data_IF_188870452337
#
_entry.id   IF_188870452337
#
_cell.length_a   1.000
_cell.length_b   1.000
_cell.length_c   1.000
_cell.angle_alpha   90.00
_cell.angle_beta   90.00
_cell.angle_gamma   90.00
#
_symmetry.space_group_name_H-M   'P 1'
#
loop_
_entity.id
_entity.type
_entity.pdbx_description
1 polymer ?
#
# COMPACT_ATOMS: atom_id res chain seq x y z
N UNK A 1 -0.94 12.61 -6.67
CA UNK A 1 -2.68 12.84 -5.96
C UNK A 1 -2.38 14.39 -5.58
N UNK A 2 -3.25 15.06 -6.30
CA UNK A 2 -3.47 16.15 -6.77
C UNK A 2 -2.12 17.09 -7.10
N UNK A 3 -1.93 16.40 -7.72
CA UNK A 3 -0.26 17.27 -8.44
C UNK A 3 -0.91 17.70 -10.11
N UNK A 4 -2.13 18.22 -10.20
CA UNK A 4 -3.08 19.09 -11.41
C UNK A 4 -2.24 20.30 -11.43
N UNK A 5 -1.54 21.07 -10.54
CA UNK A 5 -1.36 22.36 -10.89
C UNK A 5 0.43 22.22 -10.80
N UNK A 6 0.94 22.57 -11.56
CA UNK A 6 2.45 22.90 -11.71
C UNK A 6 3.50 23.07 -10.41
N UNK A 7 2.60 24.10 -10.33
CA UNK A 7 3.26 24.51 -8.68
C UNK A 7 3.35 23.06 -7.63
N UNK A 8 2.79 22.26 -8.07
CA UNK A 8 2.69 20.91 -7.33
C UNK A 8 3.10 20.28 -7.34
N UNK A 9 4.24 19.89 -8.88
CA UNK A 9 5.21 18.84 -9.33
C UNK A 9 6.26 18.39 -8.19
N UNK A 10 6.82 17.80 -8.21
CA UNK A 10 7.52 17.15 -7.52
C UNK A 10 9.20 18.42 -6.86
N UNK A 11 9.54 19.33 -8.30
CA UNK A 11 10.65 19.72 -8.37
C UNK A 11 9.94 21.49 -7.52
N UNK A 12 9.09 21.71 -7.61
CA UNK A 12 8.27 22.66 -6.54
C UNK A 12 8.09 22.25 -5.62
N UNK A 13 8.55 21.02 -5.17
CA UNK A 13 8.42 20.61 -3.77
C UNK A 13 9.63 20.04 -3.44
N UNK A 14 10.86 20.31 -3.86
CA UNK A 14 12.06 20.45 -3.22
C UNK A 14 12.74 19.43 -3.79
N UNK A 15 12.36 18.24 -4.52
CA UNK A 15 12.92 17.54 -5.35
C UNK A 15 13.46 17.93 -6.38
N UNK A 16 15.02 17.44 -6.83
CA UNK A 16 16.09 17.88 -7.54
C UNK A 16 15.58 16.99 -9.16
N UNK A 17 15.30 16.12 -9.30
CA UNK A 17 15.03 15.14 -9.81
C UNK A 17 13.49 14.60 -10.10
N UNK A 18 12.90 13.87 -10.91
CA UNK A 18 11.98 13.45 -11.27
C UNK A 18 11.84 12.49 -12.34
N UNK A 19 11.43 11.38 -12.39
CA UNK A 19 10.49 10.90 -13.11
C UNK A 19 9.46 9.89 -13.27
N UNK A 20 8.53 10.06 -13.58
CA UNK A 20 6.92 8.89 -13.74
C UNK A 20 6.21 9.91 -14.19
N UNK A 21 4.66 9.24 -13.20
CA UNK A 21 3.31 9.97 -13.89
C UNK A 21 3.28 10.93 -13.12
N UNK A 22 2.70 11.62 -12.93
CA UNK A 22 1.88 13.35 -12.18
C UNK A 22 0.53 12.47 -11.25
N UNK A 23 0.03 11.76 -12.36
CA UNK A 23 -1.60 11.36 -11.98
C UNK A 23 -1.50 9.88 -11.26
N UNK A 24 -2.81 9.28 -10.96
CA UNK A 24 -2.96 7.73 -10.16
C UNK A 24 -2.23 6.91 -11.37
N UNK A 25 -3.34 6.06 -11.31
CA UNK A 25 -2.67 4.51 -12.33
C UNK A 25 -2.73 4.98 -13.92
N UNK A 26 -1.80 4.13 -14.55
CA UNK A 26 -1.40 4.36 -15.71
C UNK A 26 -1.36 3.08 -16.59
N UNK A 27 -1.24 2.89 -18.11
CA UNK A 27 -0.84 1.70 -18.50
C UNK A 27 0.58 1.86 -18.58
N UNK A 28 1.08 0.50 -18.04
CA UNK A 28 2.55 0.04 -17.82
C UNK A 28 3.47 -0.19 -19.18
N UNK A 29 2.51 -0.48 -20.33
CA UNK A 29 3.21 -0.32 -21.75
C UNK A 29 3.48 1.21 -21.75
N UNK A 30 2.54 1.87 -22.08
CA UNK A 30 2.31 3.49 -22.81
C UNK A 30 1.86 4.08 -22.20
N UNK A 31 2.29 4.87 -20.82
CA UNK A 31 1.81 6.03 -20.56
C UNK A 31 1.59 7.16 -21.89
N UNK A 32 0.01 7.33 -21.57
CA UNK A 32 -0.09 8.29 -22.63
C UNK A 32 -1.33 9.31 -22.15
N UNK A 33 -1.37 10.66 -22.30
CA UNK A 33 -2.52 11.58 -22.46
C UNK A 33 -2.17 12.12 -21.32
N UNK A 34 -3.12 12.46 -20.50
CA UNK A 34 -3.15 12.92 -18.93
C UNK A 34 -2.74 12.07 -17.83
N UNK A 35 -2.22 10.73 -18.14
CA UNK A 35 -1.39 9.87 -17.43
C UNK A 35 0.04 9.46 -18.21
N UNK A 36 0.42 10.24 -19.00
CA UNK A 36 1.76 10.55 -19.25
C UNK A 36 2.27 10.51 -18.50
N UNK A 37 4.41 10.63 -19.02
CA UNK A 37 5.40 10.44 -18.35
C UNK A 37 5.76 11.79 -18.41
N UNK A 38 6.72 12.32 -17.33
CA UNK A 38 7.06 13.48 -16.98
C UNK A 38 8.65 13.25 -16.67
N UNK A 39 9.42 14.06 -16.81
CA UNK A 39 10.77 14.33 -16.82
C UNK A 39 11.21 15.51 -16.01
N UNK A 40 11.58 15.57 -14.86
CA UNK A 40 11.48 16.95 -14.39
C UNK A 40 10.39 17.52 -14.36
N UNK A 41 10.40 18.37 -15.05
CA UNK A 41 9.57 19.20 -15.14
C UNK A 41 8.41 19.33 -17.30
N UNK A 42 9.08 18.80 -17.83
CA UNK A 42 8.97 18.47 -19.04
C UNK A 42 8.17 16.97 -19.37
N UNK A 43 6.78 17.28 -19.78
CA UNK A 43 6.09 16.64 -20.46
C UNK A 43 6.62 15.35 -21.64
N UNK A 44 6.42 13.87 -21.80
CA UNK A 44 7.46 13.23 -22.67
C UNK A 44 6.29 12.86 -23.44
N UNK A 45 6.56 12.18 -24.70
CA UNK A 45 5.55 11.52 -25.30
C UNK A 45 5.45 9.94 -24.94
N UNK A 46 4.37 9.50 -25.41
CA UNK A 46 4.12 8.00 -25.22
C UNK A 46 5.44 7.25 -25.87
N UNK A 47 6.14 6.56 -24.60
CA UNK A 47 6.79 6.17 -25.04
C UNK A 47 6.56 4.51 -26.08
N UNK A 48 7.63 4.47 -27.40
CA UNK A 48 7.61 3.17 -27.64
C UNK A 48 8.22 2.21 -27.17
N UNK A 49 7.42 0.78 -27.92
CA UNK A 49 7.82 -0.52 -27.39
C UNK A 49 8.94 -0.84 -27.81
N UNK A 50 9.67 -1.61 -26.43
CA UNK A 50 9.33 -2.66 -25.78
C UNK A 50 9.44 -1.39 -24.57
N UNK A 51 8.44 -1.40 -23.44
CA UNK A 51 8.40 -0.13 -22.84
C UNK A 51 7.73 -1.10 -21.08
N UNK A 52 8.05 -0.64 -20.08
CA UNK A 52 7.43 -1.10 -19.03
C UNK A 52 8.19 -0.07 -17.73
N UNK A 53 6.43 0.14 -17.22
CA UNK A 53 6.79 1.77 -16.12
C UNK A 53 7.60 1.25 -14.99
N UNK A 54 7.73 0.14 -14.51
CA UNK A 54 8.03 -0.85 -13.23
C UNK A 54 9.86 -0.78 -13.30
N UNK A 55 10.30 -1.19 -14.55
CA UNK A 55 11.55 -1.07 -14.79
C UNK A 55 11.79 0.40 -15.09
N UNK A 56 11.16 1.06 -16.03
CA UNK A 56 11.66 2.75 -16.52
C UNK A 56 11.65 3.62 -14.69
N UNK A 57 10.99 3.03 -14.00
CA UNK A 57 10.45 3.82 -12.41
C UNK A 57 12.30 3.04 -11.93
N UNK A 58 12.44 1.93 -11.39
CA UNK A 58 13.90 1.50 -11.16
C UNK A 58 15.16 2.13 -11.89
N UNK A 59 15.06 1.96 -13.30
CA UNK A 59 16.43 2.53 -14.06
C UNK A 59 16.74 4.18 -13.89
N UNK A 60 15.25 4.84 -13.70
CA UNK A 60 15.62 6.12 -13.57
C UNK A 60 16.29 6.27 -11.75
N UNK A 61 15.29 5.57 -10.82
CA UNK A 61 16.05 5.61 -9.89
C UNK A 61 17.34 5.27 -9.41
N UNK A 62 17.62 4.73 -9.94
CA UNK A 62 19.14 4.23 -9.77
C UNK A 62 20.19 4.90 -10.65
N UNK A 63 19.46 5.85 -12.26
CA UNK A 63 20.31 6.60 -12.61
C UNK A 63 20.46 7.70 -11.67
N UNK A 64 19.20 8.34 -11.04
CA UNK A 64 19.47 9.61 -9.82
C UNK A 64 20.65 9.01 -8.93
N UNK A 65 20.74 7.92 -8.16
CA UNK A 65 21.20 7.44 -7.38
C UNK A 65 23.10 7.61 -8.06
N UNK A 66 23.23 7.42 -9.56
CA UNK A 66 24.83 7.14 -9.50
C UNK A 66 25.06 8.43 -10.28
N UNK A 67 24.45 9.20 -10.27
CA UNK A 67 24.42 10.86 -11.04
C UNK A 67 25.11 11.85 -9.68
N UNK A 68 24.39 11.24 -8.53
CA UNK A 68 24.99 12.12 -7.21
C UNK A 68 26.69 11.37 -7.23
N UNK A 69 27.62 12.47 -7.41
CA UNK A 69 28.84 12.03 -7.07
C UNK A 69 29.46 12.98 -5.78
N UNK A 70 29.02 13.45 -4.99
CA UNK A 70 28.89 14.26 -3.68
C UNK A 70 28.85 13.37 -2.38
N UNK A 71 29.04 13.52 -1.09
CA UNK A 71 28.55 12.68 0.19
C UNK A 71 27.61 13.59 0.33
N UNK A 72 26.90 14.21 -0.37
CA UNK A 72 25.28 14.92 0.34
C UNK A 72 24.69 13.47 0.77
N UNK A 73 23.68 13.28 1.48
CA UNK A 73 22.63 12.71 1.55
C UNK A 73 21.72 12.72 0.47
N UNK A 74 21.34 11.62 0.03
CA UNK A 74 20.09 11.59 -1.02
C UNK A 74 18.83 11.21 0.12
N UNK A 75 17.62 12.21 -0.50
CA UNK A 75 16.22 11.43 -0.66
C UNK A 75 15.77 10.92 -1.41
N UNK A 76 15.33 9.42 -1.76
CA UNK A 76 14.57 8.71 -2.81
C UNK A 76 13.30 8.27 -2.53
N UNK A 77 12.27 8.68 -3.23
CA UNK A 77 11.28 8.20 -2.88
C UNK A 77 9.84 7.49 -4.56
N UNK A 78 10.92 6.51 -4.55
CA UNK A 78 9.91 5.68 -5.59
C UNK A 78 9.07 5.18 -5.13
N UNK A 79 7.75 5.44 -6.11
CA UNK A 79 6.56 4.94 -6.34
C UNK A 79 6.50 4.38 -7.06
N UNK A 80 6.66 3.36 -7.12
CA UNK A 80 5.77 2.44 -8.26
C UNK A 80 3.99 2.27 -8.34
N UNK A 81 3.61 2.17 -9.82
CA UNK A 81 2.26 2.11 -10.16
C UNK A 81 1.75 0.48 -9.90
N UNK A 82 2.78 -0.54 -10.01
CA UNK A 82 2.63 -1.80 -9.64
C UNK A 82 2.32 -1.96 -8.07
N UNK A 83 1.26 -2.83 -8.10
CA UNK A 83 1.20 -4.04 -9.00
C UNK A 83 -0.61 -3.65 -9.29
N UNK A 84 -0.68 -2.44 -9.00
CA UNK A 84 -2.41 -1.72 -9.19
C UNK A 84 -2.87 -2.29 -10.37
N UNK A 85 -3.77 -1.82 -10.79
CA UNK A 85 -4.61 -2.07 -12.28
C UNK A 85 -4.34 -1.27 -13.23
N UNK A 86 -4.43 -1.63 -14.46
CA UNK A 86 -4.64 -2.89 -15.47
C UNK A 86 -3.40 -3.37 -15.31
N UNK A 87 -4.00 -5.10 -15.65
CA UNK A 87 -3.35 -5.98 -15.81
C UNK A 87 -2.28 -5.98 -16.91
N UNK A 88 -1.11 -5.83 -16.82
CA UNK A 88 0.17 -5.49 -17.52
C UNK A 88 1.34 -6.19 -17.20
N UNK A 89 2.00 -7.23 -17.39
CA UNK A 89 3.02 -7.84 -17.35
C UNK A 89 3.66 -8.64 -18.48
N UNK A 90 4.90 -8.59 -18.15
CA UNK A 90 5.87 -9.05 -18.88
C UNK A 90 5.68 -10.33 -19.62
N UNK A 91 5.05 -11.43 -20.48
CA UNK A 91 4.93 -12.65 -20.65
C UNK A 91 5.56 -13.66 -20.18
N UNK A 92 6.95 -13.58 -20.01
CA UNK A 92 7.38 -14.62 -19.32
C UNK A 92 7.40 -15.03 -17.84
N UNK A 93 6.79 -13.57 -17.14
CA UNK A 93 6.61 -13.41 -15.80
C UNK A 93 5.19 -14.41 -15.58
N UNK A 94 4.18 -13.83 -16.77
CA UNK A 94 3.14 -14.40 -16.59
C UNK A 94 2.78 -16.27 -16.47
N UNK A 95 3.74 -16.86 -17.50
CA UNK A 95 4.18 -17.84 -17.27
C UNK A 95 4.47 -18.80 -16.35
N UNK A 96 5.17 -18.37 -15.27
CA UNK A 96 6.04 -18.32 -14.36
C UNK A 96 4.67 -19.05 -13.16
N UNK A 97 3.37 -18.32 -13.53
CA UNK A 97 2.31 -17.96 -12.28
C UNK A 97 1.26 -19.06 -12.78
N UNK A 98 1.33 -18.94 -13.86
CA UNK A 98 -0.38 -19.09 -14.55
C UNK A 98 -0.44 -20.87 -14.09
N UNK A 99 0.15 -21.69 -14.12
CA UNK A 99 0.02 -22.51 -14.17
C UNK A 99 0.14 -23.19 -12.30
N UNK A 100 0.70 -22.32 -11.50
CA UNK A 100 0.58 -22.73 -10.42
C UNK A 100 -0.85 -22.03 -9.67
N UNK A 101 -1.59 -21.04 -10.08
CA UNK A 101 -2.97 -20.55 -9.62
C UNK A 101 -3.63 -21.21 -10.26
N UNK A 102 -4.11 -21.68 -11.57
CA UNK A 102 -4.69 -22.59 -12.14
C UNK A 102 -5.16 -24.17 -11.85
N UNK A 103 -4.02 -24.49 -11.15
CA UNK A 103 -3.96 -25.88 -10.26
C UNK A 103 -4.27 -26.22 -8.54
N UNK A 104 -4.53 -25.17 -8.07
CA UNK A 104 -4.45 -24.58 -6.77
C UNK A 104 -5.76 -24.04 -6.24
N UNK A 105 -6.03 -23.03 -7.31
CA UNK A 105 -6.86 -22.25 -7.16
C UNK A 105 -6.18 -21.54 -5.53
N UNK A 106 -7.74 -20.65 -5.59
CA UNK A 106 -7.98 -19.47 -4.29
C UNK A 106 -8.17 -20.13 -2.76
N UNK A 107 -8.78 -21.15 -2.45
CA UNK A 107 -8.86 -21.83 -1.31
C UNK A 107 -7.38 -22.23 -1.16
N UNK A 108 -6.90 -23.15 -1.89
CA UNK A 108 -5.70 -23.82 -1.57
C UNK A 108 -4.55 -22.73 -1.05
N UNK A 109 -4.43 -21.66 -2.31
CA UNK A 109 -3.69 -20.29 -1.90
C UNK A 109 -4.01 -19.71 -0.63
N UNK A 110 -4.83 -19.64 -0.29
CA UNK A 110 -5.52 -18.90 0.82
C UNK A 110 -5.17 -19.59 2.59
N UNK A 111 -5.42 -20.65 2.26
CA UNK A 111 -4.51 -21.65 3.40
C UNK A 111 -3.31 -21.46 3.39
N UNK A 112 -2.62 -22.04 1.70
CA UNK A 112 -1.06 -22.00 2.00
C UNK A 112 -0.54 -20.60 2.65
N UNK A 113 -0.98 -19.80 2.19
CA UNK A 113 -0.72 -17.94 2.92
C UNK A 113 -0.68 -18.32 4.34
N UNK A 114 -1.89 -18.34 4.75
CA UNK A 114 -2.22 -18.32 5.99
C UNK A 114 -1.30 -19.28 6.57
N UNK A 115 -0.69 -20.64 6.70
CA UNK A 115 0.39 -21.22 7.38
C UNK A 115 1.66 -20.63 7.13
N UNK A 116 2.09 -20.13 5.99
CA UNK A 116 2.90 -19.38 5.73
C UNK A 116 3.21 -18.21 6.29
N UNK A 117 2.48 -17.39 6.84
CA UNK A 117 2.43 -16.58 7.23
C UNK A 117 2.23 -16.75 9.26
N UNK A 118 1.88 -17.69 9.24
CA UNK A 118 1.95 -18.11 11.25
C UNK A 118 3.09 -19.07 11.21
N UNK A 119 3.87 -19.71 10.18
CA UNK A 119 5.45 -20.03 9.98
C UNK A 119 6.11 -18.83 10.51
N UNK A 120 5.85 -17.72 9.39
CA UNK A 120 6.84 -17.00 9.79
C UNK A 120 6.62 -15.87 11.15
N UNK A 121 5.42 -16.03 11.80
CA UNK A 121 5.33 -15.47 12.74
C UNK A 121 4.54 -13.85 12.60
N UNK A 122 4.09 -14.10 11.31
CA UNK A 122 3.55 -11.91 10.87
C UNK A 122 2.30 -12.81 11.84
N UNK A 123 1.78 -13.74 11.74
CA UNK A 123 -0.10 -13.87 12.41
C UNK A 123 0.30 -14.90 13.57
N UNK A 124 -0.37 -14.99 14.33
CA UNK A 124 -0.70 -15.86 15.62
C UNK A 124 -0.81 -17.67 14.70
N UNK A 125 -0.53 -18.74 15.64
CA UNK A 125 -1.34 -19.72 14.68
C UNK A 125 -2.41 -20.38 14.46
N UNK A 126 -3.03 -20.04 15.62
CA UNK A 126 -4.37 -20.22 15.68
C UNK A 126 -5.39 -18.63 15.33
N UNK A 127 -4.75 -18.19 14.62
CA UNK A 127 -5.64 -16.91 13.73
C UNK A 127 -6.34 -17.55 12.95
N UNK A 128 -7.66 -17.46 12.85
CA UNK A 128 -8.63 -17.48 11.81
C UNK A 128 -8.55 -16.82 10.48
N UNK A 129 -9.12 -17.08 9.24
CA UNK A 129 -9.88 -16.50 8.54
C UNK A 129 -10.76 -15.59 9.02
N UNK A 130 -10.86 -14.60 8.10
CA UNK A 130 -11.82 -13.13 7.70
C UNK A 130 -12.98 -14.50 7.41
N UNK A 131 -14.29 -13.96 7.10
CA UNK A 131 -15.40 -13.97 6.39
C UNK A 131 -15.09 -14.45 4.99
N UNK A 132 -15.11 -15.24 4.01
CA UNK A 132 -15.52 -15.64 2.86
C UNK A 132 -16.69 -15.19 1.99
N UNK A 133 -16.61 -14.43 1.54
CA UNK A 133 -17.34 -13.53 0.56
C UNK A 133 -17.64 -13.88 -0.93
N UNK A 134 -17.22 -15.08 -1.41
CA UNK A 134 -17.08 -15.26 -2.80
C UNK A 134 -17.36 -16.92 -2.83
N UNK A 135 -17.53 -16.94 -4.19
CA UNK A 135 -17.96 -18.71 -4.64
C UNK A 135 -16.74 -19.46 -3.99
N UNK A 136 -16.64 -20.63 -3.70
CA UNK A 136 -15.74 -21.21 -3.50
C UNK A 136 -14.99 -22.33 -5.08
N UNK A 137 -13.69 -22.13 -5.06
CA UNK A 137 -13.21 -22.63 -6.22
C UNK A 137 -13.50 -23.62 -6.84
N UNK A 138 -14.21 -24.48 -6.66
CA UNK A 138 -14.75 -25.33 -6.98
C UNK A 138 -16.22 -25.74 -8.05
N UNK A 139 -16.89 -24.41 -7.23
CA UNK A 139 -18.62 -24.07 -8.05
C UNK A 139 -17.75 -22.95 -9.37
N UNK A 140 -16.58 -23.02 -9.36
CA UNK A 140 -16.44 -22.19 -10.93
C UNK A 140 -16.50 -22.92 -11.73
N UNK A 141 -16.67 -22.01 -13.05
CA UNK A 141 -16.47 -23.57 -14.57
C UNK A 141 -15.02 -23.71 -14.87
N UNK A 142 -14.75 -24.59 -15.92
CA UNK A 142 -13.65 -24.46 -16.38
C UNK A 142 -12.48 -23.25 -17.16
N UNK A 143 -13.86 -22.62 -17.77
CA UNK A 143 -13.58 -21.65 -18.46
C UNK A 143 -12.94 -20.02 -17.40
N UNK A 144 -13.99 -20.22 -15.96
CA UNK A 144 -14.01 -18.81 -15.32
C UNK A 144 -12.72 -19.67 -14.29
N UNK A 145 -12.11 -20.53 -14.07
CA UNK A 145 -10.99 -21.18 -13.32
C UNK A 145 -9.86 -20.52 -14.31
N UNK A 146 -9.71 -20.97 -15.32
CA UNK A 146 -8.38 -20.51 -16.52
C UNK A 146 -8.11 -18.87 -16.31
N UNK A 147 -9.55 -18.28 -16.89
CA UNK A 147 -9.52 -16.83 -16.74
C UNK A 147 -9.11 -15.65 -15.66
N UNK A 148 -9.80 -16.71 -14.30
CA UNK A 148 -9.47 -15.87 -12.67
C UNK A 148 -8.17 -16.32 -12.91
N UNK A 149 -7.26 -17.35 -12.97
CA UNK A 149 -5.95 -18.13 -12.64
C UNK A 149 -4.58 -17.11 -13.63
N UNK A 150 -4.89 -16.98 -14.64
CA UNK A 150 -4.64 -15.77 -15.48
C UNK A 150 -4.44 -14.48 -15.03
N UNK A 151 -5.52 -14.24 -14.57
CA UNK A 151 -5.31 -12.23 -14.22
C UNK A 151 -4.63 -12.63 -12.88
N UNK A 152 -4.92 -13.33 -12.26
CA UNK A 152 -4.05 -13.64 -10.95
C UNK A 152 -2.27 -13.91 -11.27
N UNK A 153 -2.18 -14.55 -12.20
CA UNK A 153 -0.65 -14.57 -13.17
C UNK A 153 -0.27 -13.47 -13.49
N UNK A 154 -0.77 -12.40 -13.89
CA UNK A 154 -0.61 -11.60 -14.49
C UNK A 154 0.00 -9.98 -13.35
N UNK A 155 -0.90 -10.22 -12.06
CA UNK A 155 -0.45 -9.82 -10.64
C UNK A 155 0.44 -10.11 -10.44
N UNK A 156 0.67 -11.19 -10.08
CA UNK A 156 1.63 -12.01 -9.45
C UNK A 156 3.09 -11.58 -10.10
N UNK A 157 2.96 -11.59 -11.54
CA UNK A 157 3.95 -11.24 -12.23
C UNK A 157 4.24 -9.73 -12.10
N UNK A 158 3.45 -8.58 -12.11
CA UNK A 158 3.90 -7.21 -12.08
C UNK A 158 4.51 -7.16 -10.41
N UNK A 159 4.01 -8.12 -8.88
CA UNK A 159 4.73 -8.01 -7.86
C UNK A 159 5.98 -8.47 -8.34
N UNK A 160 6.22 -9.65 -8.95
CA UNK A 160 7.41 -10.27 -9.09
C UNK A 160 8.67 -8.92 -9.98
N UNK A 161 8.16 -8.08 -10.71
CA UNK A 161 8.94 -7.44 -11.63
C UNK A 161 9.06 -6.12 -10.46
N UNK A 162 8.48 -5.71 -9.66
CA UNK A 162 8.91 -4.77 -8.25
C UNK A 162 9.92 -5.46 -7.46
N UNK A 163 10.09 -6.85 -7.38
CA UNK A 163 10.85 -7.23 -6.12
C UNK A 163 12.17 -7.54 -7.13
N UNK A 164 11.94 -8.01 -8.15
CA UNK A 164 13.06 -8.02 -9.09
C UNK A 164 13.90 -6.19 -9.07
N UNK A 165 13.50 -5.53 -9.55
CA UNK A 165 13.82 -3.99 -9.47
C UNK A 165 14.55 -3.49 -8.24
N UNK A 166 13.84 -3.73 -7.21
CA UNK A 166 14.23 -3.35 -5.53
C UNK A 166 15.55 -4.14 -5.75
N UNK A 167 15.49 -5.20 -5.85
CA UNK A 167 16.73 -5.88 -6.07
C UNK A 167 17.89 -5.49 -6.81
N UNK A 168 17.58 -4.22 -8.15
CA UNK A 168 18.62 -3.80 -9.06
C UNK A 168 19.06 -2.49 -7.99
N UNK A 169 18.19 -1.60 -7.54
CA UNK A 169 18.54 -0.76 -7.07
C UNK A 169 19.27 -1.02 -5.17
N UNK A 170 18.90 -1.85 -4.83
CA UNK A 170 20.20 -2.41 -3.62
C UNK A 170 20.72 -2.73 -4.02
N UNK A 171 21.35 -3.35 -5.24
CA UNK A 171 22.91 -3.61 -5.87
C UNK A 171 23.31 -2.52 -6.17
N UNK A 172 23.24 -1.16 -7.08
CA UNK A 172 23.19 -0.33 -7.05
C UNK A 172 23.81 0.22 -5.72
N UNK A 173 23.10 0.63 -4.63
CA UNK A 173 23.28 0.94 -3.28
C UNK A 173 24.63 0.43 -2.62
N UNK A 174 24.86 -0.81 -2.87
CA UNK A 174 26.00 -1.66 -2.76
C UNK A 174 27.68 -1.07 -3.12
N UNK A 175 26.97 -1.23 -4.84
CA UNK A 175 28.13 -0.83 -5.79
C UNK A 175 28.75 0.67 -5.55
N UNK A 176 27.54 1.86 -4.84
CA UNK A 176 28.29 2.80 -4.86
C UNK A 176 28.60 3.08 -3.28
N UNK A 177 28.76 2.02 -2.26
CA UNK A 177 28.70 2.33 -1.14
C UNK A 177 27.83 2.75 -0.16
N UNK A 178 26.77 2.99 -0.66
CA UNK A 178 25.55 3.98 0.35
C UNK A 178 24.67 2.97 1.01
N UNK A 179 24.80 1.43 0.61
CA UNK A 179 23.98 0.59 1.22
C UNK A 179 24.39 0.07 3.26
N UNK A 180 25.25 0.29 3.45
CA UNK A 180 25.16 0.79 5.09
C UNK A 180 24.64 1.75 5.84
N UNK A 181 24.81 2.96 5.28
CA UNK A 181 23.90 4.40 5.86
C UNK A 181 23.19 4.70 4.75
N UNK A 182 21.83 3.77 3.98
CA UNK A 182 20.91 3.90 3.99
C UNK A 182 19.87 3.52 4.70
N UNK A 183 18.67 4.29 5.00
CA UNK A 183 17.08 4.06 5.81
C UNK A 183 16.46 3.40 4.36
N UNK A 184 16.05 2.41 4.45
CA UNK A 184 15.18 1.78 3.42
C UNK A 184 13.89 1.29 4.24
N UNK A 185 12.67 2.49 3.97
CA UNK A 185 11.43 2.00 4.19
C UNK A 185 10.78 1.51 2.97
N UNK A 186 10.29 0.45 3.37
CA UNK A 186 9.18 -0.56 2.10
C UNK A 186 7.77 -0.73 2.61
N UNK A 187 6.92 -0.20 2.02
CA UNK A 187 5.22 -0.32 2.32
C UNK A 187 4.63 -0.57 1.44
N UNK A 188 3.23 -0.94 1.33
CA UNK A 188 2.34 -1.01 1.02
C UNK A 188 1.34 0.42 1.31
N UNK A 189 0.81 1.40 0.37
CA UNK A 189 -0.43 2.27 1.24
C UNK A 189 -1.41 2.16 1.52
N UNK A 190 -2.22 0.54 0.93
CA UNK A 190 -3.13 -0.11 1.12
C UNK A 190 -3.42 -1.47 0.59
N UNK A 191 -4.30 -2.17 1.51
CA UNK A 191 -4.68 -3.22 0.78
C UNK A 191 -5.01 -3.44 -0.34
N UNK A 192 -4.95 -5.03 -0.62
CA UNK A 192 -5.56 -5.45 -2.28
C UNK A 192 -6.63 -4.84 -2.38
N UNK A 193 -6.42 -4.44 -4.10
CA UNK A 193 -7.52 -3.76 -4.82
C UNK A 193 -8.47 -4.44 -5.36
N UNK A 194 -9.87 -4.43 -4.75
CA UNK A 194 -10.85 -5.43 -5.25
C UNK A 194 -11.96 -4.45 -6.17
N UNK A 195 -11.21 -3.37 -6.80
CA UNK A 195 -12.56 -2.25 -7.59
C UNK A 195 -12.61 -3.21 -8.97
N UNK A 196 -13.29 -2.87 -10.16
CA UNK A 196 -14.63 -2.82 -9.68
C UNK A 196 -15.51 -3.69 -8.69
N UNK A 197 -14.74 -4.45 -8.09
CA UNK A 197 -15.77 -4.76 -6.88
C UNK A 197 -16.51 -6.78 -7.55
N UNK A 198 -16.11 -6.44 -8.91
CA UNK A 198 -16.59 -7.62 -9.10
C UNK A 198 -15.45 -9.34 -9.04
N UNK A 199 -16.51 -10.07 -8.77
CA UNK A 199 -16.24 -11.31 -8.38
C UNK A 199 -14.96 -11.95 -8.68
N UNK A 200 -14.88 -11.93 -10.17
CA UNK A 200 -13.99 -12.80 -11.26
C UNK A 200 -13.02 -11.54 -11.80
N UNK A 201 -13.02 -9.97 -11.43
CA UNK A 201 -12.59 -9.21 -12.12
C UNK A 201 -13.46 -8.36 -13.13
N UNK A 202 -12.79 -7.29 -13.09
CA UNK A 202 -13.42 -6.40 -14.38
C UNK A 202 -12.70 -6.33 -15.51
N UNK A 203 -13.09 -5.97 -16.70
CA UNK A 203 -12.58 -5.80 -18.06
C UNK A 203 -12.51 -6.93 -18.69
N UNK A 204 -12.06 -7.30 -20.07
CA UNK A 204 -12.04 -8.80 -21.00
C UNK A 204 -10.79 -8.84 -20.07
N UNK A 205 -10.75 -10.05 -20.62
CA UNK A 205 -9.54 -11.02 -19.87
C UNK A 205 -8.59 -11.10 -21.16
N UNK A 206 -8.82 -10.68 -22.68
CA UNK A 206 -8.08 -11.22 -23.64
C UNK A 206 -7.64 -8.89 -23.65
N UNK A 207 -7.92 -8.54 -22.77
CA UNK A 207 -7.38 -7.02 -22.78
C UNK A 207 -5.93 -7.11 -22.00
N UNK A 208 -6.00 -8.17 -21.60
CA UNK A 208 -4.92 -8.07 -20.60
C UNK A 208 -3.38 -7.56 -21.57
N UNK A 209 -2.72 -6.76 -20.90
CA UNK A 209 -1.13 -6.13 -22.05
C UNK A 209 -2.10 -5.64 -23.32
N UNK A 210 -2.91 -5.04 -23.28
CA UNK A 210 -3.51 -4.16 -24.26
C UNK A 210 -2.86 -2.64 -24.11
N UNK A 211 -1.92 -2.19 -24.58
CA UNK A 211 -1.04 -0.73 -23.95
C UNK A 211 -2.22 0.31 -24.21
N UNK A 212 -3.17 0.22 -25.17
CA UNK A 212 -4.34 1.61 -24.64
C UNK A 212 -5.29 1.49 -23.29
N UNK A 213 -5.20 0.17 -22.50
CA UNK A 213 -6.05 0.02 -21.41
C UNK A 213 -5.02 0.59 -20.60
N UNK A 214 -6.34 1.57 -19.93
CA UNK A 214 -5.66 2.60 -18.74
C UNK A 214 -6.53 1.94 -17.16
N UNK A 215 -7.60 1.33 -16.96
CA UNK A 215 -8.35 0.93 -15.81
C UNK A 215 -8.85 -0.90 -15.44
N UNK A 216 -8.65 -1.17 -17.07
CA UNK A 216 -9.29 -2.73 -16.79
C UNK A 216 -7.93 -3.34 -18.17
N UNK A 217 -7.80 -4.80 -17.21
CA UNK A 217 -8.24 -5.83 -16.62
C UNK A 217 -8.37 -5.70 -15.04
N UNK A 218 -9.08 -6.07 -14.10
CA UNK A 218 -8.37 -6.22 -12.85
C UNK A 218 -8.62 -7.59 -12.48
N UNK A 219 -7.59 -8.09 -10.99
CA UNK A 219 -8.18 -9.58 -11.26
C UNK A 219 -9.32 -10.17 -9.72
N UNK A 220 -10.01 -8.73 -9.73
CA UNK A 220 -11.09 -8.91 -9.07
C UNK A 220 -11.05 -9.45 -7.47
N UNK A 221 -12.14 -9.16 -6.85
CA UNK A 221 -12.77 -8.80 -5.18
C UNK A 221 -12.16 -10.39 -4.88
N UNK A 222 -12.19 -11.73 -5.57
CA UNK A 222 -11.70 -13.24 -4.90
C UNK A 222 -10.59 -12.82 -4.51
N UNK A 223 -9.60 -12.63 -5.50
CA UNK A 223 -7.94 -12.64 -5.10
C UNK A 223 -7.96 -11.35 -4.24
N UNK A 224 -8.16 -9.99 -4.66
CA UNK A 224 -8.58 -8.91 -3.22
C UNK A 224 -8.17 -9.69 -2.48
N UNK A 225 -9.29 -10.41 -1.83
CA UNK A 225 -9.68 -10.98 -0.40
C UNK A 225 -8.73 -12.19 -0.35
N UNK A 226 -7.97 -12.99 -1.17
CA UNK A 226 -6.78 -13.83 -0.81
C UNK A 226 -5.74 -13.61 -0.83
N UNK A 227 -5.43 -11.96 -1.54
CA UNK A 227 -4.17 -11.46 -1.00
C UNK A 227 -4.03 -10.35 0.23
N UNK A 228 -4.86 -10.16 0.73
CA UNK A 228 -5.26 -9.42 2.47
C UNK A 228 -5.23 -10.78 3.26
N UNK A 229 -5.09 -12.00 2.83
CA UNK A 229 -5.53 -13.10 4.28
C UNK A 229 -4.54 -12.84 5.26
N UNK A 230 -5.08 -13.13 6.59
CA UNK A 230 -6.72 -13.87 7.11
C UNK A 230 -7.52 -12.43 7.21
N UNK A 231 -7.02 -11.29 6.44
CA UNK A 231 -7.88 -10.17 6.67
C UNK A 231 -9.09 -9.83 6.48
N UNK A 232 -9.87 -9.29 6.67
CA UNK A 232 -11.24 -8.60 6.27
C UNK A 232 -11.19 -7.69 5.23
N UNK A 233 -12.36 -7.53 4.27
CA UNK A 233 -12.32 -7.01 3.20
C UNK A 233 -10.66 -6.38 2.58
N UNK A 234 -10.50 -5.42 2.16
CA UNK A 234 -9.52 -4.74 0.64
C UNK A 234 -9.58 -3.73 0.65
N UNK A 235 -8.93 -3.02 -0.13
CA UNK A 235 -8.69 -1.14 -0.26
C UNK A 235 -9.88 -0.71 -0.33
N UNK A 236 -10.21 0.60 0.47
CA UNK A 236 -11.37 1.81 0.50
C UNK A 236 -12.01 0.74 1.62
N UNK A 237 -11.76 0.23 2.29
CA UNK A 237 -12.64 -0.51 3.48
C UNK A 237 -11.41 -0.37 4.72
N UNK A 238 -11.98 -0.07 6.05
CA UNK A 238 -11.31 0.18 6.95
C UNK A 238 -10.98 -1.05 8.11
N UNK A 239 -11.65 -2.49 7.51
CA UNK A 239 -11.31 -3.06 8.03
C UNK A 239 -9.77 -3.68 7.98
N UNK A 240 -9.20 -4.63 8.88
CA UNK A 240 -7.65 -4.97 8.58
C UNK A 240 -7.27 -5.23 7.18
N UNK A 241 -8.06 -5.84 6.53
CA UNK A 241 -7.82 -6.77 4.86
C UNK A 241 -7.48 -5.39 4.15
N UNK A 242 -7.73 -3.77 4.22
CA UNK A 242 -7.89 -3.08 3.78
C UNK A 242 -7.03 -1.98 4.41
N UNK A 243 -6.29 -1.48 5.71
CA UNK A 243 -5.97 -0.76 6.36
C UNK A 243 -4.51 -1.45 6.83
N UNK A 244 -4.18 -2.75 7.23
CA UNK A 244 -3.29 -3.24 8.14
C UNK A 244 -2.19 -3.81 6.85
N UNK A 245 -1.65 -2.93 6.75
CA UNK A 245 -0.51 -3.49 5.22
C UNK A 245 0.86 -3.67 6.02
N UNK A 246 2.00 -4.31 5.28
CA UNK A 246 3.35 -4.75 5.59
C UNK A 246 3.92 -3.61 5.72
N UNK A 247 4.98 -3.14 6.66
CA UNK A 247 6.15 -2.43 6.98
C UNK A 247 6.99 -2.98 6.62
N UNK A 248 8.34 -2.49 5.89
CA UNK A 248 9.81 -3.22 6.36
C UNK A 248 10.34 -2.35 6.48
N UNK A 249 11.60 -1.61 8.08
CA UNK A 249 12.35 -0.74 7.61
C UNK A 249 13.99 -1.64 7.91
N UNK A 250 14.57 -1.01 7.42
CA UNK A 250 15.94 -1.71 7.31
C UNK A 250 17.18 -0.32 6.85
N UNK A 251 17.73 -0.56 7.81
CA UNK A 251 18.96 0.35 8.47
C UNK A 251 20.24 -0.39 8.57
N UNK A 252 21.10 -0.80 7.78
CA UNK A 252 22.15 -1.27 7.97
C UNK A 252 23.24 -1.44 9.03
N UNK A 253 23.59 0.05 9.11
CA UNK A 253 24.23 1.17 10.04
C UNK A 253 23.96 1.33 11.22
N UNK A 254 22.42 1.35 11.66
CA UNK A 254 21.61 1.85 12.47
C UNK A 254 20.83 0.95 13.81
N UNK A 255 20.71 -0.22 12.92
CA UNK A 255 19.98 -1.41 13.64
C UNK A 255 20.21 -2.19 14.25
N UNK A 256 21.81 -2.42 14.17
CA UNK A 256 22.77 -3.62 14.87
C UNK A 256 21.92 -5.06 14.69
N UNK A 257 21.94 -5.62 16.05
CA UNK A 257 20.87 -6.88 15.95
C UNK A 257 19.94 -6.91 16.01
N UNK A 258 19.15 -5.82 15.78
CA UNK A 258 17.37 -5.77 15.14
C UNK A 258 16.85 -6.52 13.80
N UNK A 259 18.09 -6.66 13.09
CA UNK A 259 17.95 -7.76 11.50
C UNK A 259 17.25 -8.61 11.84
N UNK A 260 16.08 -8.72 10.86
CA UNK A 260 14.77 -9.66 10.19
C UNK A 260 14.46 -10.08 11.93
N UNK A 261 14.10 -9.03 13.05
CA UNK A 261 12.79 -9.03 14.23
C UNK A 261 11.97 -8.38 13.19
N UNK A 262 10.61 -9.10 14.03
CA UNK A 262 9.63 -8.21 14.22
C UNK A 262 9.39 -7.09 15.26
N UNK A 263 8.82 -5.95 14.91
CA UNK A 263 7.93 -5.57 15.57
C UNK A 263 6.45 -4.92 15.63
N UNK A 264 5.97 -5.11 16.43
CA UNK A 264 4.33 -5.67 16.65
C UNK A 264 3.26 -4.44 17.05
N UNK A 265 4.13 -3.41 17.40
CA UNK A 265 3.62 -1.72 17.99
C UNK A 265 2.92 -1.16 16.10
N UNK A 266 2.07 -1.23 16.51
CA UNK A 266 1.18 -0.56 14.75
C UNK A 266 2.03 0.57 15.16
N UNK A 267 2.08 0.90 14.29
CA UNK A 267 2.63 2.49 12.88
C UNK A 267 1.05 2.91 12.40
N UNK A 268 1.42 3.67 11.78
CA UNK A 268 0.46 4.29 10.41
C UNK A 268 1.33 5.34 9.66
N UNK A 269 1.14 5.51 8.27
CA UNK A 269 1.42 6.78 7.02
C UNK A 269 1.76 7.83 7.61
N UNK A 270 1.09 8.31 8.98
CA UNK A 270 1.84 9.64 9.06
C UNK A 270 3.28 9.23 10.18
N UNK A 271 3.52 8.36 10.31
CA UNK A 271 4.81 8.16 11.10
C UNK A 271 5.79 8.23 10.24
N UNK A 272 6.13 8.18 8.84
CA UNK A 272 7.37 8.36 7.77
C UNK A 272 7.74 8.90 7.96
N UNK A 273 7.13 10.48 8.08
CA UNK A 273 7.82 11.62 7.77
C UNK A 273 8.13 11.88 9.20
N UNK A 274 7.76 11.26 10.62
CA UNK A 274 8.83 11.99 11.83
C UNK A 274 10.02 11.24 11.54
N UNK A 275 10.21 9.69 11.70
CA UNK A 275 10.99 8.44 10.83
C UNK A 275 12.34 9.09 10.32
N UNK A 276 11.70 9.82 9.72
CA UNK A 276 12.57 10.64 8.12
C UNK A 276 13.48 11.54 8.93
N UNK A 277 12.34 12.61 9.53
CA UNK A 277 13.19 13.79 10.38
C UNK A 277 14.22 12.94 11.17
N UNK A 278 13.79 12.26 12.28
CA UNK A 278 14.25 11.50 13.47
C UNK A 278 15.89 10.89 12.68
N UNK A 279 15.66 10.03 11.60
CA UNK A 279 16.86 9.33 11.37
C UNK A 279 18.13 10.83 10.38
N UNK A 280 17.47 12.20 9.76
CA UNK A 280 18.38 12.88 9.13
C UNK A 280 18.66 13.48 9.92
N UNK A 281 18.39 13.85 11.34
CA UNK A 281 18.34 14.95 12.08
C UNK A 281 17.66 16.75 11.24
N UNK A 282 16.82 16.52 10.43
CA UNK A 282 16.30 17.35 9.80
C UNK A 282 14.68 18.15 10.23
N UNK A 283 14.82 19.32 10.73
CA UNK A 283 13.32 19.77 11.71
C UNK A 283 12.73 20.37 10.40
N UNK A 284 11.36 20.01 10.74
CA UNK A 284 9.98 20.25 10.60
C UNK A 284 10.07 21.81 10.48
N UNK A 285 9.72 22.45 9.65
CA UNK A 285 10.06 24.08 9.36
C UNK A 285 8.26 24.03 9.69
N UNK A 286 8.41 25.27 10.77
CA UNK A 286 6.60 25.87 11.14
C UNK A 286 6.13 26.44 9.77
N UNK A 287 6.95 27.40 8.89
CA UNK A 287 6.03 28.06 7.30
C UNK A 287 6.70 27.18 6.64
N UNK A 288 5.98 27.29 4.95
CA UNK A 288 5.91 27.10 3.94
C UNK A 288 6.25 28.66 3.21
N UNK A 289 6.52 28.23 2.09
CA UNK A 289 6.87 29.87 0.65
C UNK A 289 5.86 30.60 1.42
N UNK A 290 6.40 32.03 1.74
CA UNK A 290 5.38 32.73 1.57
C UNK A 290 4.90 33.35 2.69
N UNK A 291 5.85 32.33 3.83
CA UNK A 291 5.42 32.60 5.38
C UNK A 291 3.80 31.69 5.62
N UNK A 292 3.25 31.18 4.70
CA UNK A 292 2.36 29.98 5.14
C UNK A 292 2.17 29.45 6.08
N UNK A 293 1.66 28.88 7.40
CA UNK A 293 1.83 28.10 8.19
C UNK A 293 1.45 26.48 8.22
N UNK A 294 2.11 26.05 8.18
CA UNK A 294 2.14 24.32 8.19
C UNK A 294 1.66 23.55 9.48
N UNK A 295 0.33 22.70 8.28
CA UNK A 295 0.02 21.99 9.50
C UNK A 295 1.17 21.11 10.73
N UNK A 296 0.96 20.92 11.70
CA UNK A 296 1.67 20.37 12.65
C UNK A 296 2.10 18.68 12.29
N UNK A 297 3.31 17.91 12.36
CA UNK A 297 3.13 17.19 12.41
C UNK A 297 2.20 15.74 13.23
N UNK A 298 1.55 14.95 13.05
CA UNK A 298 0.24 14.28 13.77
C UNK A 298 0.63 12.58 13.53
N UNK A 299 1.91 12.77 13.12
CA UNK A 299 2.72 10.69 13.20
C UNK A 299 3.93 10.77 14.45
N UNK A 300 4.48 9.95 14.68
CA UNK A 300 5.32 9.58 15.72
C UNK A 300 6.67 8.74 14.96
N UNK A 301 7.50 9.06 15.56
CA UNK A 301 8.83 8.60 14.69
C UNK A 301 8.93 7.10 15.39
N UNK A 302 8.73 5.83 14.18
CA UNK A 302 8.96 4.32 14.22
C UNK A 302 10.08 3.93 15.29
N UNK A 303 10.71 4.83 15.52
CA UNK A 303 12.51 4.16 16.06
C UNK A 303 12.06 3.88 17.60
N UNK A 304 11.20 4.16 18.23
CA UNK A 304 11.17 4.19 19.48
C UNK A 304 10.45 2.85 19.57
N UNK A 305 9.37 2.59 18.72
CA UNK A 305 8.86 1.36 18.72
C UNK A 305 9.98 -0.11 18.45
N UNK A 306 10.94 0.30 16.90
CA UNK A 306 11.76 -0.49 16.33
C UNK A 306 12.77 -1.04 18.01
N UNK A 307 13.54 0.23 18.72
CA UNK A 307 14.22 -0.33 19.73
C UNK A 307 13.66 -0.52 20.96
N UNK A 308 12.09 -1.34 20.92
CA UNK A 308 11.51 -1.75 22.31
C UNK A 308 11.11 -0.84 23.35
N UNK A 309 11.53 0.55 23.22
CA UNK A 309 11.13 1.47 24.28
C UNK A 309 9.78 2.21 24.52
N UNK A 310 8.70 1.92 23.45
CA UNK A 310 7.58 1.72 23.69
C UNK A 310 6.22 0.93 23.18
N UNK A 311 5.33 0.41 23.85
CA UNK A 311 4.24 -0.31 23.24
C UNK A 311 3.16 -0.07 22.76
N UNK A 312 3.76 1.31 22.30
CA UNK A 312 2.17 2.17 21.43
C UNK A 312 3.09 3.10 21.21
N UNK A 313 2.85 3.58 20.10
CA UNK A 313 3.62 5.07 19.38
C UNK A 313 2.34 6.19 19.34
N UNK A 314 0.36 5.40 19.63
CA UNK A 314 -0.30 6.26 19.43
C UNK A 314 -1.09 6.08 20.44
N UNK A 315 -2.24 6.98 21.14
CA UNK A 315 -3.02 6.73 22.47
C UNK A 315 -4.33 6.11 20.96
N UNK A 316 -4.54 7.12 20.30
CA UNK A 316 -5.58 7.07 18.84
C UNK A 316 -5.42 7.19 17.84
N UNK A 317 -5.87 6.55 16.44
CA UNK A 317 -5.29 5.98 15.46
C UNK A 317 -6.64 6.11 14.56
N UNK A 318 -6.72 6.97 13.51
CA UNK A 318 -7.99 7.11 12.93
C UNK A 318 -7.97 7.16 11.29
N UNK A 319 -9.21 6.54 10.81
CA UNK A 319 -9.10 6.16 8.90
C UNK A 319 -10.69 6.90 8.91
N UNK A 320 -10.40 7.25 7.41
CA UNK A 320 -11.87 7.88 7.01
C UNK A 320 -11.65 7.85 5.64
N UNK A 321 -12.35 7.27 4.33
CA UNK A 321 -12.63 7.21 3.13
C UNK A 321 -13.57 6.56 2.54
N UNK A 322 -13.99 7.69 1.50
CA UNK A 322 -15.19 7.27 1.11
C UNK A 322 -16.31 7.07 2.03
N UNK A 323 -16.89 8.18 3.41
CA UNK A 323 -17.58 7.32 4.33
C UNK A 323 -16.93 5.67 5.12
N UNK A 324 -15.91 5.16 4.90
CA UNK A 324 -15.47 3.77 5.71
C UNK A 324 -14.85 4.60 7.14
N UNK A 325 -15.26 3.96 7.95
CA UNK A 325 -14.92 4.90 9.15
C UNK A 325 -13.81 4.42 9.76
N UNK A 326 -12.86 4.41 10.44
CA UNK A 326 -12.61 3.66 12.02
C UNK A 326 -11.37 4.62 12.77
N UNK A 327 -11.51 4.15 13.81
CA UNK A 327 -10.69 4.49 14.83
C UNK A 327 -10.43 3.23 15.85
N UNK A 328 -8.59 3.36 16.51
CA UNK A 328 -8.28 2.29 17.06
C UNK A 328 -7.91 2.90 18.67
N UNK A 329 -8.25 2.47 18.78
CA UNK A 329 -7.61 2.68 20.59
C UNK A 329 -6.96 1.08 21.40
N UNK A 330 -5.61 1.27 21.64
CA UNK A 330 -5.33 0.48 22.15
C UNK A 330 -5.37 -0.78 21.55
N UNK A 331 -6.37 -1.68 22.39
CA UNK A 331 -6.57 -3.49 21.66
C UNK A 331 -7.99 -2.86 21.06
N UNK A 332 -8.70 -1.98 20.93
CA UNK A 332 -10.38 -1.77 20.12
C UNK A 332 -10.06 -1.43 19.16
N UNK A 333 -11.17 -1.25 18.23
CA UNK A 333 -11.16 -0.86 17.05
C UNK A 333 -12.56 -0.69 17.07
N UNK A 334 -13.19 0.51 16.22
CA UNK A 334 -14.48 0.68 16.08
C UNK A 334 -14.33 0.72 14.59
N UNK A 335 -15.21 0.85 14.34
CA UNK A 335 -15.97 0.84 12.58
C UNK A 335 -17.08 0.66 11.88
N UNK A 336 -16.79 1.85 11.03
CA UNK A 336 -18.08 2.51 10.38
C UNK A 336 -18.17 1.96 8.90
N UNK A 337 -19.08 1.23 8.34
CA UNK A 337 -18.46 0.73 6.83
C UNK A 337 -19.13 1.53 6.11
N UNK A 338 -18.91 1.90 4.48
CA UNK A 338 -19.89 3.27 3.67
C UNK A 338 -21.27 2.75 3.67
N UNK A 339 -21.84 1.44 3.68
CA UNK A 339 -22.96 1.05 3.71
C UNK A 339 -23.83 0.98 5.10
N UNK A 340 -23.06 1.03 6.23
CA UNK A 340 -23.33 0.20 7.47
C UNK A 340 -24.42 1.96 8.41
N UNK A 341 -25.20 1.50 8.95
CA UNK A 341 -25.58 2.95 9.77
C UNK A 341 -25.00 2.68 11.08
N UNK A 342 -24.84 1.42 11.48
CA UNK A 342 -24.23 1.38 12.86
C UNK A 342 -22.72 1.51 13.19
N UNK A 343 -21.82 1.74 14.25
CA UNK A 343 -20.32 1.09 14.20
C UNK A 343 -20.42 0.31 15.15
N UNK A 344 -19.74 -0.76 14.26
CA UNK A 344 -18.52 -2.32 14.90
C UNK A 344 -17.62 -1.95 15.50
N UNK A 345 -17.79 -3.16 16.75
CA UNK A 345 -16.75 -3.10 17.96
C UNK A 345 -16.11 -4.07 17.83
N UNK A 346 -14.65 -4.24 17.92
CA UNK A 346 -13.59 -5.32 17.60
C UNK A 346 -12.43 -5.47 18.79
N UNK A 347 -12.08 -6.31 19.28
CA UNK A 347 -10.86 -6.69 19.71
C UNK A 347 -9.81 -6.81 18.95
N UNK A 348 -9.44 -6.16 18.34
CA UNK A 348 -8.40 -6.57 17.44
C UNK A 348 -6.87 -7.33 17.95
N UNK A 349 -6.62 -7.65 19.09
CA UNK A 349 -5.77 -8.32 19.62
C UNK A 349 -6.41 -9.87 19.84
N UNK A 350 -7.36 -9.84 20.44
CA UNK A 350 -7.84 -10.82 20.65
C UNK A 350 -8.83 -11.28 18.87
N UNK A 351 -9.27 -11.37 18.00
CA UNK A 351 -9.96 -11.12 16.66
C UNK A 351 -9.10 -10.22 15.92
N UNK A 352 -8.10 -10.98 15.35
CA UNK A 352 -7.44 -9.84 14.44
C UNK A 352 -8.06 -9.93 13.04
N UNK A 353 -8.64 -10.85 12.55
CA UNK A 353 -10.07 -10.70 11.60
C UNK A 353 -11.14 -9.90 11.23
N UNK A 354 -11.50 -9.61 12.96
CA UNK A 354 -12.94 -8.70 12.55
C UNK A 354 -14.27 -9.44 12.64
N UNK A 355 -14.14 -10.79 12.81
CA UNK A 355 -15.29 -11.94 12.74
C UNK A 355 -16.38 -11.31 13.80
N UNK A 356 -16.43 -10.88 15.28
CA UNK A 356 -16.89 -10.75 16.39
C UNK A 356 -17.23 -9.52 16.76
N UNK A 357 -18.20 -9.11 16.32
CA UNK A 357 -18.57 -7.37 16.44
C UNK A 357 -19.18 -7.90 18.32
N UNK A 358 -18.40 -6.62 19.14
CA UNK A 358 -18.68 -6.46 20.06
C UNK A 358 -19.33 -5.43 20.85
N UNK A 359 -19.89 -4.48 19.90
CA UNK A 359 -20.65 -3.05 20.59
C UNK A 359 -21.34 -3.58 21.32
N UNK A 360 -22.65 -4.46 21.55
CA UNK A 360 -23.64 -4.81 22.57
C UNK A 360 -23.42 -4.72 24.00
N UNK A 361 -21.79 -5.45 23.58
CA UNK A 361 -21.45 -6.35 25.22
C UNK A 361 -20.70 -4.66 25.45
N UNK A 362 -19.76 -3.90 25.04
CA UNK A 362 -19.35 -3.18 25.48
C UNK A 362 -19.68 -1.70 24.90
N UNK A 363 -20.84 -0.98 24.94
CA UNK A 363 -21.48 -0.05 24.59
C UNK A 363 -20.45 1.49 25.19
N UNK A 364 -19.84 1.26 26.16
CA UNK A 364 -19.30 2.31 27.18
C UNK A 364 -17.65 2.59 25.80
N UNK A 365 -17.20 1.18 25.91
CA UNK A 365 -15.96 1.59 24.84
C UNK A 365 -15.99 1.84 23.64
N UNK A 366 -17.49 1.58 23.32
CA UNK A 366 -17.86 2.02 21.58
C UNK A 366 -18.36 3.34 21.49
N UNK A 367 -19.00 4.29 22.94
CA UNK A 367 -19.64 5.47 22.66
C UNK A 367 -18.45 6.66 22.63
N UNK A 368 -17.60 5.84 23.83
CA UNK A 368 -15.78 6.40 24.00
C UNK A 368 -15.42 7.04 22.32
N UNK A 369 -15.40 5.52 21.95
CA UNK A 369 -14.41 5.85 20.11
C UNK A 369 -15.23 6.11 19.36
N UNK A 370 -16.36 6.59 19.14
CA UNK A 370 -17.43 7.18 18.47
C UNK A 370 -17.32 8.77 18.70
N UNK A 371 -17.50 9.60 19.66
CA UNK A 371 -17.21 10.43 20.14
C UNK A 371 -15.55 11.32 20.04
N UNK A 372 -15.08 10.32 20.26
CA UNK A 372 -13.45 10.94 20.12
C UNK A 372 -13.00 10.79 18.59
N UNK A 373 -13.71 9.31 17.70
CA UNK A 373 -13.58 10.36 16.27
C UNK A 373 -14.21 10.88 15.63
N UNK A 374 -15.46 11.39 16.46
CA UNK A 374 -16.43 12.66 15.66
C UNK A 374 -15.63 13.58 16.18
N UNK A 375 -15.10 14.03 17.40
CA UNK A 375 -14.30 15.00 17.63
C UNK A 375 -13.07 15.17 16.73
N UNK A 376 -12.22 14.42 16.24
CA UNK A 376 -11.17 14.63 15.38
C UNK A 376 -11.53 14.82 14.01
N UNK A 377 -12.91 14.16 13.68
CA UNK A 377 -13.25 14.32 12.22
C UNK A 377 -13.37 16.18 12.04
N UNK A 378 -14.13 16.72 13.40
CA UNK A 378 -14.45 18.05 13.19
C UNK A 378 -13.24 18.91 13.14
N UNK A 379 -12.48 18.51 14.20
CA UNK A 379 -10.85 19.23 14.25
C UNK A 379 -10.17 18.70 12.56
N UNK A 380 -10.30 18.47 12.12
CA UNK A 380 -9.63 17.61 10.47
C UNK A 380 -10.38 18.15 9.78
N UNK A 381 -11.51 18.75 9.61
CA UNK A 381 -12.08 19.39 8.29
C UNK A 381 -12.72 17.78 7.67
N UNK A 382 -12.89 16.46 8.13
CA UNK A 382 -13.85 15.58 7.73
C UNK A 382 -14.69 15.53 8.26
N UNK A 383 -15.77 15.99 8.77
CA UNK A 383 -16.93 16.69 8.97
C UNK A 383 -17.15 18.00 9.50
N UNK A 384 -18.16 18.96 8.96
CA UNK A 384 -18.74 18.66 7.93
C UNK A 384 -18.95 18.30 6.75
N UNK A 385 -19.22 17.08 5.59
CA UNK A 385 -18.52 16.79 4.56
C UNK A 385 -19.13 18.14 3.39
N UNK A 386 -18.06 19.06 2.89
CA UNK A 386 -18.24 19.61 1.96
C UNK A 386 -19.07 19.09 0.39
N UNK A 387 -19.94 19.40 0.39
CA UNK A 387 -20.65 19.15 -1.09
C UNK A 387 -19.31 19.34 -2.15
N UNK A 388 -19.32 17.88 -2.70
CA UNK A 388 -18.53 17.71 -3.95
C UNK A 388 -18.58 19.07 -4.83
N UNK A 389 -17.75 19.99 -4.96
CA UNK A 389 -17.66 20.80 -6.30
C UNK A 389 -17.54 20.09 -7.48
#
# INVERSE_FOLDING_TARGET
LGMHGEEKWPLQRGFERFYGILSGACSYLRPSGGRGLTLDNTKLPAPDAPYYTTDAFADYAIQFVDEQKDDRPFFLYLAFNAPHWPLHAKEKDIQKFTKIYRKKGWDEIREARRKRMAKMGIIDSNTDFAEWENRKWDELTEQEKDQVAYRMAVYAAQVHCVDYNIGKLIDCLKKNHKMDNTLILFMSDNGACAEPYEELGGGKVEEVNNPASSFAPTYGRAWAQVSNTPFRKYKCRAYEGGISTPLILSWKGALGNKKGKWCRVPGYLPDIMPTILEATGAKYPETYHGGNKIYPLVGSSLFPAVHKKTDSLHEYMYWEHQNNRAIRWRDWKAIRDEKGKEWELYDVVKDRTERFNVAEQHPEVLTRLVTEWERWAHANFVLPKHPKK
#
